data_IF_089462778987
#
_entry.id   IF_089462778987
#
_cell.length_a   1.000
_cell.length_b   1.000
_cell.length_c   1.000
_cell.angle_alpha   90.00
_cell.angle_beta   90.00
_cell.angle_gamma   90.00
#
_symmetry.space_group_name_H-M   'P 1'
#
loop_
_entity.id
_entity.type
_entity.pdbx_description
1 polymer ?
#
# COMPACT_ATOMS: atom_id res chain seq x y z
N UNK A 1 0.46 0.90 20.45
CA UNK A 1 2.25 1.50 19.38
C UNK A 1 1.49 3.25 19.69
N UNK A 2 2.67 3.87 19.42
CA UNK A 2 2.41 5.41 19.41
C UNK A 2 1.80 5.38 18.23
N UNK A 3 0.72 6.74 17.89
CA UNK A 3 0.00 7.11 16.59
C UNK A 3 1.73 7.31 15.70
N UNK A 4 0.82 6.64 14.41
CA UNK A 4 1.73 6.92 13.70
C UNK A 4 3.61 5.71 13.52
N UNK A 5 3.64 4.95 14.80
CA UNK A 5 4.91 4.36 15.03
C UNK A 5 4.66 3.24 14.53
N UNK A 6 5.90 2.84 13.66
CA UNK A 6 5.83 1.61 12.75
C UNK A 6 5.94 0.28 13.28
N UNK A 7 6.39 -1.27 13.35
CA UNK A 7 6.76 -1.90 14.32
C UNK A 7 8.24 -1.72 14.32
N UNK A 8 8.82 -1.34 13.14
CA UNK A 8 10.23 -1.23 13.72
C UNK A 8 10.75 -0.91 14.88
N UNK A 9 9.99 0.57 15.08
CA UNK A 9 10.50 1.47 15.69
C UNK A 9 9.91 1.10 17.18
N UNK A 10 8.72 0.24 17.32
CA UNK A 10 8.07 -0.25 18.52
C UNK A 10 8.88 -1.47 19.08
N UNK A 11 9.40 -2.02 18.59
CA UNK A 11 10.36 -3.22 18.60
C UNK A 11 11.69 -3.19 19.38
N UNK A 12 12.01 -1.88 18.57
CA UNK A 12 13.71 -1.39 19.10
C UNK A 12 13.27 -0.94 20.84
N UNK A 13 12.22 0.20 20.50
CA UNK A 13 11.82 0.88 22.07
C UNK A 13 11.32 -0.24 23.17
N UNK A 14 10.51 -1.56 22.70
CA UNK A 14 10.59 -2.48 23.10
C UNK A 14 11.86 -3.63 24.19
N UNK A 15 12.52 -3.65 22.95
CA UNK A 15 13.52 -4.34 23.73
C UNK A 15 14.60 -3.80 24.44
N UNK A 16 14.95 -2.45 24.34
CA UNK A 16 15.91 -1.44 25.42
C UNK A 16 15.13 -1.49 26.45
N UNK A 17 13.94 -1.48 26.59
CA UNK A 17 12.79 -1.27 28.25
C UNK A 17 13.44 -2.63 28.65
N UNK A 18 13.02 -3.89 27.84
CA UNK A 18 13.18 -5.35 28.52
C UNK A 18 14.24 -5.62 28.77
N UNK A 19 15.54 -5.12 28.43
CA UNK A 19 16.82 -5.19 29.05
C UNK A 19 17.08 -4.72 30.36
N UNK A 20 16.27 -3.54 30.54
CA UNK A 20 16.43 -3.03 32.18
C UNK A 20 15.60 -4.16 32.73
N UNK A 21 14.94 -5.14 32.89
CA UNK A 21 14.56 -5.93 33.75
C UNK A 21 15.26 -6.98 33.84
N UNK A 22 15.36 -6.85 35.05
CA UNK A 22 16.01 -8.24 35.96
C UNK A 22 15.48 -9.56 35.70
N UNK A 23 14.04 -10.19 35.69
CA UNK A 23 13.30 -10.50 35.41
C UNK A 23 11.90 -11.01 34.87
N UNK A 24 11.90 -11.18 34.31
CA UNK A 24 10.49 -11.36 33.57
C UNK A 24 10.22 -12.90 33.12
N UNK A 25 8.45 -12.69 33.07
CA UNK A 25 7.84 -14.47 32.40
C UNK A 25 7.89 -14.09 30.79
N UNK A 26 7.89 -15.18 30.40
CA UNK A 26 7.53 -14.66 28.70
C UNK A 26 5.84 -14.88 28.55
N UNK A 27 4.98 -15.26 29.35
CA UNK A 27 3.30 -14.66 29.62
C UNK A 27 3.94 -12.92 29.67
N UNK A 28 4.14 -12.79 30.67
CA UNK A 28 4.16 -11.44 30.69
C UNK A 28 4.54 -10.10 29.88
N UNK A 29 5.66 -10.75 28.72
CA UNK A 29 6.14 -10.07 27.96
C UNK A 29 5.32 -10.55 26.92
N UNK A 30 4.86 -11.57 26.41
CA UNK A 30 3.63 -11.55 25.22
C UNK A 30 2.66 -10.43 25.42
N UNK A 31 1.89 -10.57 27.05
CA UNK A 31 0.73 -9.82 26.97
C UNK A 31 1.46 -7.93 26.84
N UNK A 32 2.80 -7.45 27.21
CA UNK A 32 2.76 -6.77 26.92
C UNK A 32 3.10 -6.02 25.67
N UNK A 33 3.69 -6.78 25.26
CA UNK A 33 3.93 -7.22 23.25
C UNK A 33 3.22 -6.46 22.76
N UNK A 34 1.87 -7.80 23.05
CA UNK A 34 0.57 -7.82 22.02
C UNK A 34 -0.41 -6.31 22.44
N UNK A 35 -0.40 -6.04 24.07
CA UNK A 35 -0.88 -4.34 23.99
C UNK A 35 -0.26 -3.22 23.71
N UNK A 36 0.87 -3.49 23.32
CA UNK A 36 2.10 -2.72 22.59
C UNK A 36 1.70 -2.29 21.00
N UNK A 37 0.67 -3.42 20.22
CA UNK A 37 0.50 -3.22 18.90
C UNK A 37 -0.91 -3.58 18.73
N UNK A 38 -1.16 -3.06 17.38
CA UNK A 38 -2.68 -2.81 16.73
C UNK A 38 -3.02 -4.62 16.80
N UNK A 39 -4.21 -5.04 17.15
CA UNK A 39 -4.54 -5.84 17.39
C UNK A 39 -5.60 -6.89 15.76
N UNK A 40 -5.47 -5.52 14.95
CA UNK A 40 -6.33 -5.81 13.46
C UNK A 40 -5.34 -5.73 12.57
N UNK A 41 -3.80 -6.39 12.84
CA UNK A 41 -2.61 -6.88 11.92
C UNK A 41 -2.26 -8.30 11.91
N UNK A 42 -2.04 -9.02 10.33
CA UNK A 42 -1.63 -10.32 10.43
C UNK A 42 -0.76 -10.47 11.76
N UNK A 43 0.12 -9.58 11.81
CA UNK A 43 1.24 -10.13 12.76
C UNK A 43 0.84 -10.49 14.13
N UNK A 44 0.18 -10.04 14.68
CA UNK A 44 -0.99 -9.88 15.76
C UNK A 44 -1.97 -11.25 15.86
N UNK A 45 -2.07 -11.75 15.14
CA UNK A 45 -3.01 -12.81 14.52
C UNK A 45 -2.19 -13.81 14.60
N UNK A 46 -0.65 -13.79 14.00
CA UNK A 46 0.30 -14.65 14.10
C UNK A 46 0.68 -15.59 15.46
N UNK A 47 0.63 -14.25 16.19
CA UNK A 47 1.09 -14.55 17.97
C UNK A 47 0.25 -15.10 18.18
N UNK A 48 -0.77 -14.97 18.18
CA UNK A 48 -2.36 -15.40 18.65
C UNK A 48 -2.61 -17.14 18.99
N UNK A 49 -2.05 -17.28 17.12
CA UNK A 49 -2.33 -18.70 16.26
C UNK A 49 -0.87 -19.51 16.94
N UNK A 50 0.10 -18.86 16.86
CA UNK A 50 1.03 -19.72 17.45
C UNK A 50 2.36 -18.63 18.48
N UNK A 51 1.73 -18.46 19.83
CA UNK A 51 2.53 -17.81 20.86
C UNK A 51 4.15 -17.95 21.26
N UNK A 52 4.99 -17.18 20.81
CA UNK A 52 6.13 -17.40 20.98
C UNK A 52 6.44 -18.02 22.19
N UNK A 53 7.31 -18.79 22.26
CA UNK A 53 8.24 -19.56 23.47
C UNK A 53 9.98 -18.98 24.12
N UNK A 54 9.53 -18.34 23.29
CA UNK A 54 11.65 -17.20 23.54
C UNK A 54 11.33 -16.04 23.05
N UNK A 55 12.29 -14.99 23.81
CA UNK A 55 12.15 -13.46 23.40
C UNK A 55 12.98 -13.52 21.83
N UNK A 56 13.94 -14.42 21.79
CA UNK A 56 14.40 -14.30 20.28
C UNK A 56 13.33 -15.07 19.24
N UNK A 57 12.62 -15.89 19.67
CA UNK A 57 11.54 -16.69 18.67
C UNK A 57 10.41 -14.94 18.30
N UNK A 58 10.12 -14.20 19.74
CA UNK A 58 9.30 -12.99 19.67
C UNK A 58 9.89 -11.73 18.49
N UNK A 59 11.55 -11.55 18.59
CA UNK A 59 11.74 -10.58 18.31
C UNK A 59 12.37 -11.06 16.94
N UNK A 60 12.52 -12.49 16.53
CA UNK A 60 12.84 -12.32 15.26
C UNK A 60 11.25 -12.69 14.29
N UNK A 61 9.91 -13.12 14.68
CA UNK A 61 9.28 -12.80 13.80
C UNK A 61 9.10 -11.16 13.87
N UNK A 62 8.90 -10.67 14.87
CA UNK A 62 9.00 -8.83 14.91
C UNK A 62 9.28 -8.39 13.63
N UNK A 63 10.86 -8.38 13.29
CA UNK A 63 11.62 -7.94 12.84
C UNK A 63 11.29 -8.65 11.04
N UNK A 64 10.83 -9.63 11.21
CA UNK A 64 10.26 -10.19 9.66
C UNK A 64 9.16 -9.10 9.23
N UNK A 65 8.15 -9.22 10.22
CA UNK A 65 6.94 -8.84 9.79
C UNK A 65 7.09 -7.33 9.57
N UNK A 66 8.05 -6.64 10.02
CA UNK A 66 8.32 -4.99 10.10
C UNK A 66 9.27 -5.23 8.59
N UNK A 67 9.98 -5.57 8.39
CA UNK A 67 10.53 -5.81 7.05
C UNK A 67 9.34 -5.45 5.29
N UNK A 68 8.50 -6.52 5.78
CA UNK A 68 7.25 -6.54 4.80
C UNK A 68 6.67 -5.65 4.93
N UNK A 69 6.41 -5.07 5.97
CA UNK A 69 5.42 -3.44 6.74
C UNK A 69 6.42 -2.54 5.65
N UNK A 70 7.30 -2.63 5.46
CA UNK A 70 8.69 -1.22 5.03
C UNK A 70 8.54 -1.44 3.83
N UNK A 71 8.72 -3.18 3.20
CA UNK A 71 8.62 -3.44 1.98
C UNK A 71 6.84 -2.66 0.61
N UNK A 72 6.31 -3.43 1.56
CA UNK A 72 4.78 -2.40 1.26
C UNK A 72 4.62 -1.20 1.29
N UNK A 73 4.90 -0.34 1.90
CA UNK A 73 5.36 1.00 2.41
C UNK A 73 5.82 1.67 1.05
N UNK A 74 7.05 1.04 0.64
CA UNK A 74 7.88 1.52 -0.50
C UNK A 74 7.58 1.04 -1.80
N UNK A 75 6.96 0.16 -1.98
CA UNK A 75 5.88 -0.38 -3.27
C UNK A 75 4.76 0.80 -3.43
N UNK A 76 4.27 1.36 -2.15
CA UNK A 76 2.88 1.99 -2.35
C UNK A 76 3.53 3.48 -2.53
N UNK A 77 5.01 3.66 -2.33
CA UNK A 77 5.59 5.15 -2.27
C UNK A 77 5.80 5.00 -4.06
N UNK A 78 6.22 4.26 -4.59
CA UNK A 78 6.61 3.87 -5.94
C UNK A 78 5.68 3.70 -7.08
N UNK A 79 4.48 3.13 -6.47
CA UNK A 79 3.39 3.23 -7.54
C UNK A 79 2.55 4.50 -7.52
N UNK A 80 2.83 5.81 -6.36
CA UNK A 80 2.50 6.91 -6.28
C UNK A 80 3.24 8.03 -7.09
N UNK A 81 4.68 7.81 -6.63
CA UNK A 81 5.44 8.58 -7.63
C UNK A 81 6.20 7.66 -9.19
N UNK A 82 5.35 6.76 -9.62
CA UNK A 82 4.70 6.63 -10.88
C UNK A 82 3.68 6.89 -11.76
N UNK A 83 2.58 6.75 -10.84
CA UNK A 83 1.31 7.54 -11.18
C UNK A 83 1.80 9.10 -11.28
N UNK A 84 2.13 9.87 -10.46
CA UNK A 84 2.69 11.28 -10.64
C UNK A 84 3.76 11.49 -12.25
N UNK A 85 4.44 10.40 -12.26
CA UNK A 85 5.30 10.78 -13.77
C UNK A 85 4.47 10.59 -15.11
N UNK A 86 3.86 9.82 -14.86
CA UNK A 86 2.63 9.38 -15.89
C UNK A 86 1.69 10.74 -16.65
N UNK A 87 1.14 11.29 -15.20
CA UNK A 87 0.35 12.54 -14.95
C UNK A 87 0.93 13.32 -15.74
N UNK A 88 2.59 13.68 -15.20
CA UNK A 88 3.24 15.06 -16.08
C UNK A 88 3.73 15.21 -17.23
N UNK A 89 3.05 14.07 -17.79
CA UNK A 89 3.66 14.19 -19.54
C UNK A 89 2.35 14.82 -20.08
N UNK A 90 1.33 15.35 -19.51
CA UNK A 90 0.43 15.61 -20.28
C UNK A 90 0.30 16.91 -20.40
N UNK A 91 0.77 17.75 -19.32
CA UNK A 91 0.18 19.58 -19.16
C UNK A 91 1.80 20.07 -19.17
N UNK A 92 1.85 20.03 -21.06
CA UNK A 92 2.96 21.15 -21.68
C UNK A 92 2.37 21.17 -22.82
N UNK A 93 0.75 20.79 -23.22
CA UNK A 93 0.05 21.67 -24.51
C UNK A 93 -0.87 22.79 -24.39
N UNK A 94 -0.90 23.88 -23.77
CA UNK A 94 -1.44 24.87 -23.83
C UNK A 94 -0.77 26.03 -24.61
N UNK A 95 -0.08 25.76 -25.85
CA UNK A 95 -0.34 26.56 -26.98
C UNK A 95 -0.24 25.87 -28.34
N UNK A 96 -1.41 25.93 -28.55
CA UNK A 96 -1.76 26.14 -29.54
C UNK A 96 -3.30 26.17 -30.42
N UNK A 97 -3.76 26.90 -29.81
CA UNK A 97 -5.20 27.39 -30.43
C UNK A 97 -5.04 28.27 -31.11
N UNK A 98 -4.71 28.12 -32.35
CA UNK A 98 -4.83 29.21 -33.04
C UNK A 98 -4.52 28.80 -34.76
N UNK A 99 -5.52 28.29 -35.68
CA UNK A 99 -5.50 28.44 -36.74
C UNK A 99 -6.90 28.11 -37.34
N UNK A 100 -7.53 28.55 -38.18
CA UNK A 100 -8.91 28.46 -38.70
C UNK A 100 -9.28 27.45 -40.34
N UNK A 101 -9.42 26.95 -40.50
CA UNK A 101 -10.21 25.96 -41.49
C UNK A 101 -9.80 26.78 -42.80
N UNK A 102 -9.88 25.91 -43.47
CA UNK A 102 -11.05 25.17 -44.80
C UNK A 102 -10.25 23.92 -45.23
N UNK A 103 -11.58 22.72 -45.72
CA UNK A 103 -12.40 22.94 -46.78
C UNK A 103 -13.31 21.64 -46.97
N UNK A 104 -14.61 21.97 -47.28
CA UNK A 104 -15.54 20.83 -47.72
C UNK A 104 -15.11 20.33 -49.07
N UNK A 105 -15.19 18.90 -48.78
CA UNK A 105 -15.30 18.02 -49.86
C UNK A 105 -15.94 16.21 -49.51
N UNK A 106 -17.88 16.89 -49.65
CA UNK A 106 -18.66 16.07 -49.88
C UNK A 106 -18.60 14.26 -50.09
N UNK A 107 -19.11 13.61 -48.65
CA UNK A 107 -19.95 12.68 -49.29
C UNK A 107 -19.11 11.04 -49.87
N UNK A 108 -19.61 9.86 -49.46
CA UNK A 108 -20.68 8.84 -48.74
C UNK A 108 -20.40 7.72 -47.98
N UNK A 109 -21.21 6.80 -47.27
CA UNK A 109 -21.04 5.69 -47.31
C UNK A 109 -21.17 4.76 -45.21
N UNK A 110 -21.53 4.07 -45.19
CA UNK A 110 -21.59 4.12 -43.60
C UNK A 110 -21.74 2.27 -43.00
N UNK A 111 -21.17 2.53 -41.80
CA UNK A 111 -21.34 0.94 -40.86
C UNK A 111 -19.49 0.70 -40.53
N UNK A 112 -18.88 1.00 -39.37
CA UNK A 112 -18.38 0.48 -38.89
C UNK A 112 -18.32 0.16 -37.14
N UNK A 113 -18.63 -0.84 -36.27
CA UNK A 113 -18.89 -0.58 -34.99
C UNK A 113 -17.04 0.23 -34.63
N UNK A 114 -17.39 1.14 -33.10
CA UNK A 114 -16.07 1.53 -32.57
C UNK A 114 -15.21 0.86 -32.05
N UNK A 115 -13.77 0.71 -32.62
CA UNK A 115 -12.75 0.12 -31.77
C UNK A 115 -12.67 1.10 -30.44
N UNK A 116 -13.42 0.72 -28.96
CA UNK A 116 -13.00 1.49 -27.92
C UNK A 116 -11.58 1.12 -28.38
N UNK A 117 -10.90 2.94 -27.53
CA UNK A 117 -9.43 2.44 -27.14
C UNK A 117 -9.30 1.73 -25.54
N UNK A 118 -8.51 0.69 -25.81
CA UNK A 118 -8.31 -0.10 -24.02
C UNK A 118 -8.21 1.14 -23.19
N UNK A 119 -8.50 1.80 -22.64
CA UNK A 119 -8.14 2.79 -21.68
C UNK A 119 -7.31 2.18 -20.37
N UNK A 120 -6.60 2.30 -19.81
CA UNK A 120 -5.95 1.83 -18.69
C UNK A 120 -6.96 1.53 -17.39
N UNK A 121 -7.55 0.38 -16.62
CA UNK A 121 -8.19 -0.07 -15.37
C UNK A 121 -7.97 1.12 -14.46
N UNK A 122 -8.73 1.88 -14.83
CA UNK A 122 -9.48 3.02 -13.94
C UNK A 122 -10.86 3.15 -13.51
N UNK A 123 -11.82 1.72 -14.42
CA UNK A 123 -12.86 2.00 -13.93
C UNK A 123 -13.59 1.56 -12.30
N UNK A 124 -14.32 2.44 -11.93
CA UNK A 124 -14.94 2.46 -10.74
C UNK A 124 -15.97 0.92 -10.87
N UNK A 125 -16.09 -0.07 -9.65
CA UNK A 125 -16.80 -0.37 -9.89
C UNK A 125 -18.36 -0.77 -9.95
N UNK A 126 -18.92 0.00 -9.81
CA UNK A 126 -20.28 0.48 -10.63
C UNK A 126 -20.78 0.02 -12.32
N UNK A 127 -19.36 0.44 -12.39
CA UNK A 127 -19.17 0.26 -14.26
C UNK A 127 -18.86 -1.41 -14.90
N UNK A 128 -18.80 -1.71 -14.00
CA UNK A 128 -18.74 -3.75 -14.33
C UNK A 128 -20.14 -4.22 -14.08
N UNK A 129 -20.76 -4.10 -13.68
CA UNK A 129 -22.15 -4.28 -13.18
C UNK A 129 -23.17 -4.45 -14.14
N UNK A 130 -23.29 -4.28 -15.54
CA UNK A 130 -24.04 -4.00 -16.73
C UNK A 130 -23.53 -5.39 -17.57
N UNK A 131 -21.87 -6.34 -17.12
CA UNK A 131 -21.48 -6.83 -18.25
C UNK A 131 -21.04 -8.36 -17.73
N UNK A 132 -22.16 -8.70 -16.25
CA UNK A 132 -22.14 -10.02 -16.16
C UNK A 132 -23.79 -10.42 -16.31
#
# INVERSE_FOLDING_TARGET
>A
MQDNESLREFVKRFGQAVLQVEAYSMDAVLQIFKRGICPDTPFFESLAKKPPTTMDDLFRRANKYSMLEDDVRAAIQQVLVAGQASRSGADRNTKLLDRPRPSDLRQEGPSRPERLPLTPLSISYEKLLPMI
#
